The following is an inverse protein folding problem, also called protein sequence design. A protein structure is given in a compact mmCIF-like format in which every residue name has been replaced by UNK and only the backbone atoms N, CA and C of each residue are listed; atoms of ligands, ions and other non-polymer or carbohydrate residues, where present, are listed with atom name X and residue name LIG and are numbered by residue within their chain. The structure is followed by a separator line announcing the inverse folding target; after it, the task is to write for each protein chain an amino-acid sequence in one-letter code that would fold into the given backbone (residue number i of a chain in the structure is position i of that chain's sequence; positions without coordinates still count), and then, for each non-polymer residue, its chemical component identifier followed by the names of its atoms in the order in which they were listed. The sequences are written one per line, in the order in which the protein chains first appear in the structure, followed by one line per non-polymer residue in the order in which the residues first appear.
data_IF_805282450139
#
_entry.id   IF_805282450139
#
_cell.length_a   1.000
_cell.length_b   1.000
_cell.length_c   1.000
_cell.angle_alpha   90.00
_cell.angle_beta   90.00
_cell.angle_gamma   90.00
#
_symmetry.space_group_name_H-M   'P 1'
#
loop_
_entity.id
_entity.type
_entity.pdbx_description
1 polymer ?
#
# COMPACT_ATOMS: atom_id res chain seq x y z
N UNK A 1 -2.45 16.78 -23.76
CA UNK A 1 -1.39 15.91 -22.62
C UNK A 1 0.07 15.99 -23.55
N UNK A 2 1.32 16.80 -22.89
CA UNK A 2 2.33 16.83 -23.75
C UNK A 2 2.89 15.53 -23.85
N UNK A 3 3.63 15.81 -25.27
CA UNK A 3 4.92 14.32 -25.68
C UNK A 3 4.95 13.49 -24.58
N UNK A 4 5.68 14.49 -23.41
CA UNK A 4 6.64 13.98 -22.72
C UNK A 4 5.67 12.92 -21.48
N UNK A 5 4.70 13.35 -21.21
CA UNK A 5 3.35 12.43 -20.40
C UNK A 5 2.84 11.48 -20.81
N UNK A 6 2.81 11.53 -22.50
CA UNK A 6 2.44 10.41 -22.68
C UNK A 6 3.44 9.31 -23.08
N UNK A 7 4.67 9.92 -23.36
CA UNK A 7 5.82 8.60 -23.22
C UNK A 7 6.24 7.83 -21.94
N UNK A 8 6.12 8.58 -20.58
CA UNK A 8 6.42 8.56 -19.75
C UNK A 8 5.50 7.39 -19.10
N UNK A 9 4.15 7.94 -19.30
CA UNK A 9 2.72 6.72 -18.74
C UNK A 9 3.16 5.39 -19.83
N UNK A 10 3.74 5.85 -20.95
CA UNK A 10 3.65 4.29 -21.77
C UNK A 10 5.11 3.34 -21.36
N UNK A 11 5.91 4.01 -20.91
CA UNK A 11 7.56 3.28 -19.99
C UNK A 11 6.81 2.72 -18.70
N UNK A 12 5.95 3.66 -18.11
CA UNK A 12 5.73 3.06 -16.59
C UNK A 12 4.53 1.83 -16.48
N UNK A 13 3.87 2.15 -17.48
CA UNK A 13 2.99 0.55 -17.94
C UNK A 13 3.61 -0.58 -18.60
N UNK A 14 4.74 -0.39 -19.11
CA UNK A 14 5.77 -1.37 -19.57
C UNK A 14 6.72 -2.09 -18.62
N UNK A 15 7.40 -0.61 -17.86
CA UNK A 15 8.13 -1.34 -16.61
C UNK A 15 7.23 -2.25 -15.33
N UNK A 16 5.91 -1.93 -15.42
CA UNK A 16 5.12 -2.16 -14.37
C UNK A 16 5.28 -3.89 -14.43
N UNK A 17 4.68 -3.83 -15.63
CA UNK A 17 4.68 -5.50 -16.12
C UNK A 17 5.48 -6.20 -15.98
N UNK A 18 6.90 -5.78 -16.25
CA UNK A 18 8.30 -6.61 -16.38
C UNK A 18 8.87 -7.01 -15.21
N UNK A 19 9.25 -8.08 -15.67
CA UNK A 19 9.71 -8.96 -13.73
C UNK A 19 10.87 -9.69 -14.41
N UNK A 20 12.38 -9.68 -14.35
CA UNK A 20 12.92 -8.26 -13.48
C UNK A 20 12.63 -6.92 -14.21
N UNK A 21 12.92 -5.91 -13.58
CA UNK A 21 12.77 -4.76 -14.28
C UNK A 21 14.27 -3.98 -14.90
N UNK A 22 14.20 -3.44 -15.77
CA UNK A 22 15.08 -2.84 -16.45
C UNK A 22 16.14 -1.73 -15.76
N UNK A 23 16.84 -1.86 -15.31
CA UNK A 23 17.29 -0.60 -14.01
C UNK A 23 17.62 0.65 -15.04
N UNK A 24 17.98 0.34 -15.91
CA UNK A 24 18.41 1.72 -16.65
C UNK A 24 17.04 2.54 -17.14
N UNK A 25 16.35 1.90 -17.73
CA UNK A 25 14.92 2.54 -17.51
C UNK A 25 14.22 2.91 -17.24
N UNK A 26 14.39 2.08 -15.71
CA UNK A 26 13.67 3.11 -14.39
C UNK A 26 14.53 4.16 -14.46
N UNK A 27 15.48 3.95 -13.99
CA UNK A 27 16.12 5.16 -13.99
C UNK A 27 16.27 6.35 -14.71
N UNK A 28 16.35 6.18 -15.88
CA UNK A 28 15.46 7.24 -17.27
C UNK A 28 14.14 7.73 -17.10
N UNK A 29 13.39 6.88 -16.04
CA UNK A 29 12.25 7.19 -16.23
C UNK A 29 11.82 8.17 -14.99
N UNK A 30 12.67 7.99 -13.99
CA UNK A 30 13.14 8.64 -12.74
C UNK A 30 13.49 9.77 -13.39
N UNK A 31 14.00 10.30 -14.10
CA UNK A 31 14.66 11.48 -14.79
C UNK A 31 13.51 12.06 -15.25
N UNK A 32 12.58 11.37 -15.83
CA UNK A 32 11.36 12.18 -16.77
C UNK A 32 10.86 12.65 -15.96
N UNK A 33 10.28 12.16 -14.76
CA UNK A 33 8.98 12.51 -13.71
C UNK A 33 9.63 13.47 -12.82
N UNK A 34 10.89 13.55 -12.51
CA UNK A 34 11.27 14.78 -12.22
C UNK A 34 11.08 15.91 -12.76
N UNK A 35 10.78 16.14 -14.03
CA UNK A 35 11.21 17.40 -14.62
C UNK A 35 9.27 17.56 -15.02
N UNK A 36 8.55 16.11 -15.39
CA UNK A 36 7.00 16.54 -14.84
C UNK A 36 6.35 16.60 -13.58
N UNK A 37 7.18 16.43 -12.71
CA UNK A 37 6.42 17.11 -11.18
C UNK A 37 6.59 18.31 -10.86
N UNK A 38 7.70 18.99 -11.57
CA UNK A 38 8.33 20.61 -11.39
C UNK A 38 6.94 21.21 -12.02
N UNK A 39 6.19 20.49 -13.62
CA UNK A 39 5.58 20.80 -14.48
C UNK A 39 4.42 21.09 -14.07
N UNK A 40 3.28 19.98 -13.07
CA UNK A 40 2.48 19.74 -12.62
C UNK A 40 2.38 19.16 -11.44
N UNK A 41 2.77 19.65 -10.35
CA UNK A 41 2.71 19.78 -8.85
C UNK A 41 1.63 18.99 -8.42
N UNK A 42 0.40 19.32 -9.08
CA UNK A 42 -0.98 18.73 -8.44
C UNK A 42 -1.46 17.61 -9.28
N UNK A 43 -0.65 17.00 -9.82
CA UNK A 43 -1.01 16.13 -10.77
C UNK A 43 -0.84 15.10 -9.15
N UNK A 44 -2.05 14.30 -8.95
CA UNK A 44 -1.82 13.06 -7.90
C UNK A 44 -1.66 11.48 -8.45
N UNK A 45 -1.72 11.54 -9.57
CA UNK A 45 -1.67 10.61 -10.24
C UNK A 45 0.31 10.33 -10.93
N UNK A 46 0.89 11.39 -10.91
CA UNK A 46 1.70 11.92 -11.97
C UNK A 46 2.66 11.47 -9.75
N UNK A 47 2.44 11.85 -9.01
CA UNK A 47 3.05 11.88 -7.64
C UNK A 47 2.82 10.41 -7.22
N UNK A 48 1.67 9.36 -7.44
CA UNK A 48 1.89 8.11 -7.27
C UNK A 48 2.31 7.46 -7.63
N UNK A 49 2.42 7.83 -9.29
CA UNK A 49 3.75 7.13 -10.22
C UNK A 49 5.47 7.06 -9.48
N UNK A 50 5.24 8.34 -9.38
CA UNK A 50 6.50 8.71 -8.57
C UNK A 50 6.89 7.91 -7.49
N UNK A 51 5.91 7.68 -6.65
CA UNK A 51 6.05 7.10 -5.31
C UNK A 51 6.42 5.75 -5.90
N UNK A 52 5.67 5.01 -6.81
CA UNK A 52 5.99 3.33 -7.21
C UNK A 52 7.37 3.41 -7.64
N UNK A 53 7.78 4.37 -8.43
CA UNK A 53 9.57 4.25 -9.20
C UNK A 53 10.19 4.42 -7.98
N UNK A 54 9.76 5.13 -7.13
CA UNK A 54 10.87 5.23 -6.12
C UNK A 54 11.20 3.73 -5.41
N UNK A 55 9.59 3.23 -4.90
CA UNK A 55 9.66 1.61 -4.49
C UNK A 55 10.78 0.83 -5.13
N UNK A 56 10.18 0.71 -6.29
CA UNK A 56 10.99 0.08 -7.45
C UNK A 56 12.53 0.05 -7.57
N UNK A 57 13.03 1.34 -7.05
CA UNK A 57 14.45 1.77 -6.88
C UNK A 57 14.84 1.71 -5.30
N UNK A 58 14.03 0.62 -4.37
CA UNK A 58 14.30 0.96 -3.01
C UNK A 58 14.35 2.04 -2.21
N UNK A 59 13.93 2.87 -2.73
CA UNK A 59 13.99 4.28 -2.60
C UNK A 59 12.64 4.92 -0.98
N UNK A 60 12.94 3.93 -0.13
CA UNK A 60 11.24 3.51 0.69
C UNK A 60 10.95 4.92 1.20
N UNK A 61 12.15 5.69 1.60
CA UNK A 61 11.62 7.34 2.71
C UNK A 61 11.27 8.36 1.90
N UNK A 62 11.86 8.13 0.40
CA UNK A 62 11.16 9.35 -0.74
C UNK A 62 9.85 8.36 -0.83
N UNK A 63 9.67 7.42 -1.16
CA UNK A 63 8.32 7.16 -1.37
C UNK A 63 6.95 7.34 0.10
N UNK A 64 7.51 7.06 1.10
CA UNK A 64 6.91 7.04 2.41
C UNK A 64 6.15 8.54 1.71
N UNK A 65 7.45 9.77 2.00
CA UNK A 65 7.05 11.08 1.88
C UNK A 65 6.15 11.50 0.79
N UNK A 66 6.07 10.72 -0.22
CA UNK A 66 5.20 10.88 -1.26
C UNK A 66 3.71 10.90 -0.60
N UNK A 67 3.94 9.36 -0.26
CA UNK A 67 2.54 8.75 0.10
C UNK A 67 1.74 9.74 1.39
N UNK A 68 2.56 9.55 1.92
CA UNK A 68 2.10 10.82 3.37
C UNK A 68 1.20 12.19 2.60
N UNK A 69 2.16 12.70 1.64
CA UNK A 69 1.71 13.72 1.27
C UNK A 69 0.19 13.77 0.33
N UNK A 70 0.33 12.59 -0.76
CA UNK A 70 -0.75 11.90 -1.10
C UNK A 70 -2.07 11.86 -0.28
N UNK A 71 -1.89 11.16 1.11
CA UNK A 71 -2.80 10.69 1.74
C UNK A 71 -3.61 11.99 2.46
N UNK A 72 -2.89 13.27 2.48
CA UNK A 72 -3.83 14.33 2.63
C UNK A 72 -5.26 14.41 2.07
N UNK A 73 -4.77 14.23 0.46
CA UNK A 73 -6.02 14.27 -0.38
C UNK A 73 -6.39 13.25 -1.27
N UNK A 74 -6.35 11.94 -0.33
CA UNK A 74 -6.56 11.02 -1.15
C UNK A 74 -6.69 9.95 0.10
N UNK A 75 -7.38 10.35 1.68
CA UNK A 75 -7.31 9.27 2.60
C UNK A 75 -8.27 8.08 2.26
N UNK A 76 -9.23 8.61 1.64
CA UNK A 76 -10.08 7.34 1.01
C UNK A 76 -9.62 6.61 -0.10
N UNK A 77 -8.27 6.71 -0.38
CA UNK A 77 -8.01 5.76 -1.46
C UNK A 77 -7.46 4.25 -1.03
N UNK A 78 -8.08 3.17 -1.36
CA UNK A 78 -7.35 2.07 -0.14
C UNK A 78 -5.82 1.67 -1.05
N UNK A 79 -5.33 2.12 -1.89
CA UNK A 79 -4.66 1.54 -2.82
C UNK A 79 -3.51 2.53 -2.26
N UNK A 80 -3.74 3.96 -1.64
CA UNK A 80 -2.65 4.32 -0.86
C UNK A 80 -1.79 4.27 -0.04
N UNK A 81 -2.72 3.57 0.78
CA UNK A 81 -2.49 3.05 2.29
C UNK A 81 -1.61 1.79 1.67
N UNK A 82 -2.22 0.69 1.12
CA UNK A 82 -1.37 -0.50 0.65
C UNK A 82 -0.24 -0.22 -0.14
N UNK A 83 -0.02 0.71 -0.78
CA UNK A 83 1.07 1.12 -1.83
C UNK A 83 2.52 1.71 -0.49
N UNK A 84 2.10 2.48 0.15
CA UNK A 84 2.89 2.75 1.39
C UNK A 84 2.92 1.35 2.75
N UNK A 85 2.34 0.27 2.88
CA UNK A 85 2.43 -0.53 3.48
C UNK A 85 3.86 -1.12 3.12
N UNK A 86 3.84 -1.04 1.84
CA UNK A 86 4.76 -1.90 0.67
C UNK A 86 6.07 -1.06 0.66
N UNK A 87 6.03 -0.18 1.28
CA UNK A 87 7.28 0.64 1.39
C UNK A 87 7.57 0.40 2.97
N UNK A 88 7.24 0.14 3.93
CA UNK A 88 7.50 -0.42 5.17
C UNK A 88 8.49 -1.42 5.32
N UNK A 89 9.89 -1.39 5.63
CA UNK A 89 10.78 -2.61 5.68
C UNK A 89 10.65 -2.93 7.19
N UNK A 90 10.88 -2.64 8.09
CA UNK A 90 11.23 -3.00 9.77
C UNK A 90 9.87 -3.13 10.48
N UNK A 91 8.70 -2.91 10.64
CA UNK A 91 7.73 -3.10 11.12
C UNK A 91 6.52 -3.96 10.50
N UNK A 92 5.95 -4.89 10.91
CA UNK A 92 5.17 -6.23 10.95
C UNK A 92 3.95 -5.20 11.15
N UNK A 93 3.91 -4.74 12.37
CA UNK A 93 2.73 -3.88 12.81
C UNK A 93 1.70 -2.77 12.46
N UNK A 94 3.18 -1.90 11.64
CA UNK A 94 2.42 -0.94 10.86
C UNK A 94 2.20 -1.25 9.15
N UNK A 95 3.00 -2.20 9.11
CA UNK A 95 1.99 -3.09 7.69
C UNK A 95 0.68 -3.47 7.72
N UNK A 96 0.53 -4.29 8.70
CA UNK A 96 -0.35 -4.42 9.09
C UNK A 96 -1.92 -3.29 9.56
N UNK A 97 -1.21 -2.42 10.28
CA UNK A 97 -2.08 -0.89 10.39
C UNK A 97 -2.27 -0.09 9.12
N UNK A 98 -1.68 -0.36 8.11
CA UNK A 98 -1.75 0.64 6.76
C UNK A 98 -2.68 -0.14 5.99
N UNK A 99 -2.69 -1.76 5.70
CA UNK A 99 -2.95 -2.73 5.64
C UNK A 99 -4.76 -2.70 5.78
N UNK A 100 -4.70 -2.70 7.25
CA UNK A 100 -6.00 -2.52 7.92
C UNK A 100 -7.01 -1.43 7.44
N UNK A 101 -6.13 -0.20 7.50
CA UNK A 101 -7.04 1.17 7.02
C UNK A 101 -7.28 1.50 5.48
N UNK A 102 -6.46 -0.12 4.72
CA UNK A 102 -6.97 -0.25 2.89
C UNK A 102 -8.33 -0.36 3.21
N UNK A 103 -8.87 -1.79 3.83
CA UNK A 103 -9.93 -2.70 4.45
C UNK A 103 -10.58 -1.69 4.50
N UNK A 104 -10.96 -1.19 5.25
CA UNK A 104 -11.90 0.18 6.35
C UNK A 104 -12.44 1.12 4.91
N UNK A 105 -11.28 1.65 4.06
CA UNK A 105 -11.60 2.48 3.47
C UNK A 105 -12.13 1.86 1.87
N UNK A 106 -11.95 0.85 1.55
CA UNK A 106 -12.91 0.14 0.27
C UNK A 106 -13.58 -1.08 0.67
N UNK A 107 -14.69 -0.97 -0.38
CA UNK A 107 -15.78 -1.48 0.29
C UNK A 107 -16.28 -2.75 -0.91
N UNK A 108 -15.32 -2.90 -1.96
CA UNK A 108 -15.36 -3.38 -3.22
C UNK A 108 -14.22 -5.13 -3.17
N UNK A 109 -14.94 -5.76 -2.67
CA UNK A 109 -13.66 -6.96 -2.41
C UNK A 109 -13.18 -7.18 -3.62
N UNK A 110 -13.85 -7.28 -4.49
CA UNK A 110 -13.21 -7.44 -5.97
C UNK A 110 -11.22 -7.05 -6.09
N UNK A 111 -11.30 -5.48 -5.28
CA UNK A 111 -9.86 -4.97 -5.70
C UNK A 111 -8.93 -5.33 -4.29
N UNK A 112 -9.90 -5.94 -3.30
CA UNK A 112 -9.08 -5.96 -2.10
C UNK A 112 -8.04 -7.67 -1.77
N UNK A 113 -8.37 -8.62 -3.08
CA UNK A 113 -7.95 -9.71 -2.75
C UNK A 113 -5.96 -9.56 -2.08
N UNK A 114 -5.53 -9.00 -2.69
CA UNK A 114 -4.24 -9.11 -2.48
C UNK A 114 -3.80 -8.53 -1.23
N UNK A 115 -4.62 -7.77 -0.46
CA UNK A 115 -4.43 -6.85 0.52
C UNK A 115 -5.10 -7.90 1.56
N UNK A 116 -5.77 -8.51 1.73
CA UNK A 116 -6.47 -10.35 2.90
C UNK A 116 -5.22 -11.14 2.56
N UNK A 117 -4.37 -11.74 1.46
CA UNK A 117 -3.40 -12.25 1.27
C UNK A 117 -2.09 -12.09 2.16
N UNK A 118 -1.24 -10.24 1.94
CA UNK A 118 -0.64 -10.00 2.26
C UNK A 118 -0.82 -9.54 3.76
N UNK A 119 -1.71 -9.35 4.18
CA UNK A 119 -2.55 -9.03 5.67
C UNK A 119 -1.95 -10.54 6.78
N UNK A 120 -2.85 -12.00 5.62
CA UNK A 120 -3.35 -13.05 6.37
C UNK A 120 -1.58 -14.11 6.84
N UNK A 121 -0.64 -12.99 5.72
CA UNK A 121 0.95 -13.33 5.87
C UNK A 121 1.71 -12.90 7.11
N UNK A 122 1.09 -11.41 7.64
CA UNK A 122 1.62 -10.85 8.44
C UNK A 122 0.79 -11.39 9.62
N UNK A 123 -0.68 -11.36 9.65
CA UNK A 123 -1.04 -12.05 10.81
C UNK A 123 -0.48 -13.83 11.33
N UNK A 124 -0.02 -13.81 10.43
CA UNK A 124 0.79 -15.63 10.08
C UNK A 124 1.94 -15.28 11.17
N UNK A 125 2.62 -14.27 11.02
CA UNK A 125 4.25 -14.19 11.37
C UNK A 125 3.56 -13.73 12.77
N UNK A 126 2.84 -12.70 13.04
CA UNK A 126 2.47 -12.33 14.62
C UNK A 126 1.67 -13.46 15.37
N UNK A 127 1.54 -14.55 15.02
CA UNK A 127 1.29 -15.66 15.86
C UNK A 127 -0.17 -15.40 15.69
N UNK A 128 -0.99 -14.33 15.48
CA UNK A 128 -2.44 -13.86 15.07
C UNK A 128 -3.58 -15.09 14.38
N UNK A 129 -3.70 -16.05 14.27
CA UNK A 129 -3.54 -17.24 13.48
C UNK A 129 -5.18 -17.26 13.39
N UNK A 130 -5.85 -17.07 13.93
CA UNK A 130 -7.53 -16.80 14.09
C UNK A 130 -7.88 -15.59 13.06
N UNK A 131 -7.35 -14.50 13.25
CA UNK A 131 -7.78 -13.41 12.40
C UNK A 131 -6.79 -13.64 10.54
N UNK A 132 -6.20 -14.63 10.68
CA UNK A 132 -5.22 -14.89 9.70
C UNK A 132 -6.14 -15.90 8.93
N UNK A 133 -6.88 -16.99 9.24
CA UNK A 133 -7.63 -17.70 8.97
C UNK A 133 -8.92 -17.31 8.46
N UNK A 134 -9.63 -15.96 9.05
CA UNK A 134 -10.58 -14.83 8.55
C UNK A 134 -10.36 -14.09 7.17
N UNK A 135 -9.12 -13.83 7.30
CA UNK A 135 -8.63 -13.17 5.91
C UNK A 135 -8.69 -13.95 4.62
N UNK A 136 -8.30 -15.25 5.22
CA UNK A 136 -7.88 -16.24 4.06
C UNK A 136 -9.65 -16.84 3.80
N UNK A 137 -10.35 -16.88 4.60
CA UNK A 137 -11.66 -17.07 4.23
C UNK A 137 -12.63 -15.94 3.32
N UNK A 138 -12.11 -14.82 3.86
CA UNK A 138 -12.61 -13.79 2.73
C UNK A 138 -12.29 -13.71 1.49
N UNK A 139 -10.97 -13.65 1.59
CA UNK A 139 -10.31 -13.59 0.11
C UNK A 139 -10.94 -15.19 -0.26
N UNK A 140 -11.01 -16.39 0.00
CA UNK A 140 -11.44 -17.80 -0.80
C UNK A 140 -12.88 -17.33 -1.18
N UNK A 141 -13.71 -16.92 -0.45
CA UNK A 141 -15.52 -16.47 -0.89
C UNK A 141 -15.48 -15.25 -2.10
N UNK A 142 -14.46 -14.64 -2.49
CA UNK A 142 -14.56 -13.82 -3.28
C UNK A 142 -13.94 -14.20 -4.70
N UNK A 143 -13.25 -14.55 -4.08
CA UNK A 143 -11.80 -14.82 -5.74
C UNK A 143 -12.05 -16.85 -5.91
N UNK A 144 -12.89 -16.83 -6.70
CA UNK A 144 -12.78 -18.37 -7.42
C UNK A 144 -11.45 -19.20 -7.73
N UNK A 145 -10.60 -18.71 -8.25
CA UNK A 145 -9.66 -19.29 -8.35
C UNK A 145 -8.27 -18.44 -7.35
N UNK A 146 -7.96 -19.45 -6.18
CA UNK A 146 -7.12 -19.29 -5.15
C UNK A 146 -5.84 -19.28 -6.06
N UNK A 147 -4.77 -18.29 -5.69
CA UNK A 147 -3.72 -18.27 -5.70
C UNK A 147 -2.62 -18.70 -5.03
N UNK A 148 -1.58 -19.19 -5.82
CA UNK A 148 -0.59 -19.92 -4.93
C UNK A 148 -0.30 -19.69 -3.55
N UNK A 149 -0.38 -18.22 -3.41
CA UNK A 149 0.15 -17.64 -2.67
C UNK A 149 -1.02 -18.15 -1.32
N UNK A 150 -2.66 -17.87 -1.60
CA UNK A 150 -2.89 -18.67 -1.05
C UNK A 150 -3.01 -19.98 -0.37
N UNK A 151 -2.93 -21.10 -1.27
CA UNK A 151 -2.58 -22.32 -0.60
C UNK A 151 -1.32 -22.52 0.21
N UNK A 152 -0.54 -21.82 0.08
CA UNK A 152 1.12 -21.48 0.89
C UNK A 152 0.71 -20.90 2.33
N UNK A 153 0.03 -19.83 1.97
CA UNK A 153 -0.79 -19.89 3.67
C UNK A 153 -1.65 -20.45 4.02
N UNK A 154 -2.86 -20.77 4.01
CA UNK A 154 -3.54 -22.34 4.38
C UNK A 154 -2.74 -23.32 5.00
N UNK A 155 -1.78 -23.34 4.31
CA UNK A 155 -0.88 -24.86 4.56
C UNK A 155 -0.05 -24.33 6.01
N UNK A 156 0.09 -22.85 6.30
CA UNK A 156 1.15 -22.85 7.41
C UNK A 156 -0.10 -22.11 8.63
N UNK A 157 -1.36 -21.83 8.61
CA UNK A 157 -2.54 -21.65 9.43
C UNK A 157 -3.30 -22.90 10.02
N UNK A 158 -3.40 -22.98 11.14
CA UNK A 158 -3.87 -23.90 12.27
C UNK A 158 -5.48 -23.82 11.47
N UNK A 159 -6.08 -24.88 11.01
CA UNK A 159 -7.45 -24.55 10.87
C UNK A 159 -8.27 -25.54 11.63
N UNK A 160 -7.69 -25.78 13.07
CA UNK A 160 -8.34 -26.41 13.61
C UNK A 160 -9.30 -24.66 15.18
N UNK A 161 -8.86 -23.84 14.41
CA UNK A 161 -9.03 -22.27 15.30
C UNK A 161 -10.50 -22.20 15.04
N UNK A 162 -11.14 -21.67 15.38
CA UNK A 162 -12.52 -20.95 15.27
C UNK A 162 -12.27 -19.55 14.76
N UNK A 163 -12.34 -19.13 13.34
CA UNK A 163 -12.00 -17.79 13.02
C UNK A 163 -13.43 -16.78 13.53
N UNK A 164 -12.87 -15.34 13.55
CA UNK A 164 -14.00 -14.13 14.11
C UNK A 164 -14.85 -14.37 12.89
N UNK A 165 -16.26 -13.86 12.89
CA UNK A 165 -17.09 -13.59 11.50
C UNK A 165 -16.10 -12.71 10.59
N UNK A 166 -15.62 -11.66 11.06
CA UNK A 166 -14.77 -10.82 10.66
C UNK A 166 -13.91 -10.10 11.50
N UNK A 167 -12.70 -9.44 10.64
CA UNK A 167 -11.70 -8.41 11.15
C UNK A 167 -11.89 -7.11 11.95
N UNK A 168 -13.24 -6.62 11.57
CA UNK A 168 -13.17 -5.33 11.53
C UNK A 168 -13.20 -4.65 13.17
N UNK A 169 -12.99 -5.53 14.26
CA UNK A 169 -12.40 -4.90 15.52
C UNK A 169 -11.09 -4.54 15.72
N UNK A 170 -10.43 -5.55 15.09
CA UNK A 170 -8.59 -6.16 14.87
C UNK A 170 -8.01 -4.62 13.46
N UNK A 171 -9.29 -4.09 12.31
CA UNK A 171 -9.18 -3.34 11.27
C UNK A 171 -8.85 -1.85 12.24
N UNK A 172 -10.59 -1.62 12.96
CA UNK A 172 -10.35 -0.62 13.67
C UNK A 172 -9.06 0.03 14.54
N UNK A 173 -8.93 -1.28 15.57
CA UNK A 173 -7.62 -1.33 16.41
C UNK A 173 -6.36 -0.38 15.57
N UNK A 174 -5.76 -1.03 14.28
CA UNK A 174 -4.40 -0.86 14.22
C UNK A 174 -4.72 0.39 12.98
N UNK A 175 -5.75 1.11 12.45
CA UNK A 175 -6.48 1.97 12.02
C UNK A 175 -6.09 3.60 12.79
N UNK A 176 -6.08 3.40 13.43
CA UNK A 176 -5.54 4.55 14.33
C UNK A 176 -4.16 4.79 14.40
N UNK A 177 -3.47 3.38 14.56
CA UNK A 177 -1.78 3.64 14.25
C UNK A 177 -1.69 3.89 12.91
N UNK A 178 -1.98 3.74 11.84
CA UNK A 178 -1.83 3.96 10.42
C UNK A 178 -2.02 5.93 10.22
N UNK A 179 -3.28 6.05 10.88
CA UNK A 179 -3.74 7.43 10.91
C UNK A 179 -2.71 8.67 11.68
N UNK A 180 -1.56 8.34 12.63
CA UNK A 180 -1.33 8.60 13.36
C UNK A 180 0.40 8.62 13.05
N UNK A 181 0.48 7.38 12.23
CA UNK A 181 1.91 7.40 11.21
C UNK A 181 2.13 8.45 10.24
N UNK A 182 0.92 8.28 9.14
CA UNK A 182 0.72 9.31 8.27
C UNK A 182 0.57 10.62 8.77
N UNK A 183 -0.20 10.66 9.53
CA UNK A 183 -0.32 12.83 9.66
C UNK A 183 0.70 13.28 10.55
N UNK A 184 1.43 12.40 11.95
CA UNK A 184 1.99 13.05 12.94
C UNK A 184 2.86 14.10 12.56
N UNK A 185 3.59 14.21 11.26
CA UNK A 185 4.73 14.91 11.17
C UNK A 185 4.00 16.65 10.90
N UNK A 186 2.88 16.45 10.14
CA UNK A 186 1.65 17.34 9.76
C UNK A 186 1.04 18.70 11.06
N UNK A 187 0.36 17.55 11.91
CA UNK A 187 0.44 18.25 13.47
C UNK A 187 1.62 19.23 14.26
N UNK A 188 2.49 18.90 13.76
CA UNK A 188 4.33 19.08 14.49
C UNK A 188 4.48 20.48 13.65
N UNK A 189 4.19 20.85 12.53
CA UNK A 189 4.35 21.49 11.87
C UNK A 189 2.88 22.90 11.98
N UNK A 190 2.12 22.40 11.52
CA UNK A 190 0.99 23.20 12.08
C UNK A 190 1.23 23.86 13.77
N UNK A 191 1.15 23.02 14.85
CA UNK A 191 1.66 23.94 15.90
C UNK A 191 2.71 24.92 16.23
N UNK A 192 4.25 24.54 15.28
CA UNK A 192 5.40 25.77 15.22
C UNK A 192 4.39 26.82 13.95
N UNK A 193 3.71 27.17 13.08
CA UNK A 193 3.56 28.08 12.95
C UNK A 193 2.26 28.93 13.77
N UNK A 194 1.85 28.69 14.64
CA UNK A 194 0.87 29.33 15.19
C UNK A 194 1.93 30.07 16.48
N UNK A 195 2.92 29.44 17.03
CA UNK A 195 4.07 29.91 17.79
C UNK A 195 4.86 31.19 17.28
N UNK A 196 4.45 31.69 16.20
CA UNK A 196 5.48 32.40 16.38
C UNK A 196 4.13 33.51 15.29
#
# INVERSE_FOLDING_TARGET
KSLAVKAAKKCYEYLKELRPRDAELVSWLDSLYNVLIERAKKDEWILRQRAIIYTWQQQYDLAINVYKSLLLEMSEKYYVWSELADCIQDSNELKIALLSKALLVERNEDFLGSIHLTLADLLIKEELTSEALCELNIYKKFHENTSRKYQEYIERVDISVIPPNNNKLLYNRYATIAEEYAFSEIEAKEVTLVDR
#
